data_IF_095462672977
#
_entry.id   IF_095462672977
#
_cell.length_a   1.000
_cell.length_b   1.000
_cell.length_c   1.000
_cell.angle_alpha   90.00
_cell.angle_beta   90.00
_cell.angle_gamma   90.00
#
_symmetry.space_group_name_H-M   'P 1'
#
loop_
_entity.id
_entity.type
_entity.pdbx_description
1 polymer ?
#
# COMPACT_ATOMS: atom_id res chain seq x y z
N UNK A 1 -20.29 -16.97 -1.11
CA UNK A 1 -20.51 -17.11 0.27
C UNK A 1 -21.77 -17.98 0.72
N UNK A 2 -21.96 -19.49 1.40
CA UNK A 2 -23.13 -19.95 0.91
C UNK A 2 -23.89 -19.26 2.87
N UNK A 3 -23.03 -19.99 3.46
CA UNK A 3 -22.68 -19.79 4.96
C UNK A 3 -21.78 -18.59 5.93
N UNK A 4 -21.92 -18.07 6.71
CA UNK A 4 -20.87 -17.19 7.16
C UNK A 4 -20.64 -15.85 6.90
N UNK A 5 -21.38 -15.14 6.16
CA UNK A 5 -22.14 -13.84 6.71
C UNK A 5 -23.08 -13.60 7.41
N UNK A 6 -23.10 -12.54 8.26
CA UNK A 6 -23.48 -12.28 9.02
C UNK A 6 -23.12 -10.83 10.21
N UNK A 7 -24.50 -10.14 10.83
CA UNK A 7 -24.66 -8.95 11.10
C UNK A 7 -23.04 -8.24 11.87
N UNK A 8 -22.63 -8.92 12.08
CA UNK A 8 -20.79 -8.16 12.36
C UNK A 8 -20.24 -7.67 11.52
N UNK A 9 -20.38 -8.24 9.97
CA UNK A 9 -19.56 -7.76 8.70
C UNK A 9 -20.29 -6.41 8.87
N UNK A 10 -21.43 -6.60 8.26
CA UNK A 10 -22.23 -4.86 7.89
C UNK A 10 -21.78 -3.74 8.71
N UNK A 11 -21.98 -4.07 10.19
CA UNK A 11 -21.53 -3.40 11.16
C UNK A 11 -19.82 -2.83 10.78
N UNK A 12 -19.15 -3.77 10.40
CA UNK A 12 -17.41 -3.52 10.85
C UNK A 12 -17.70 -2.69 9.15
N UNK A 13 -17.95 -3.57 8.13
CA UNK A 13 -17.73 -2.41 7.18
C UNK A 13 -18.49 -0.95 6.92
N UNK A 14 -19.87 -1.08 8.01
CA UNK A 14 -20.17 0.83 8.08
C UNK A 14 -18.82 1.38 8.83
N UNK A 15 -19.05 1.18 9.85
CA UNK A 15 -17.77 1.27 10.64
C UNK A 15 -16.37 2.15 10.06
N UNK A 16 -15.29 1.08 9.13
CA UNK A 16 -14.68 0.90 8.15
C UNK A 16 -15.25 2.45 7.21
N UNK A 17 -16.52 2.47 6.23
CA UNK A 17 -16.62 3.34 5.35
C UNK A 17 -16.46 4.58 6.31
N UNK A 18 -17.31 4.60 7.05
CA UNK A 18 -17.54 5.86 7.97
C UNK A 18 -16.14 6.76 8.48
N UNK A 19 -15.06 5.82 8.89
CA UNK A 19 -13.76 6.46 9.42
C UNK A 19 -12.94 6.89 8.31
N UNK A 20 -13.59 5.94 7.09
CA UNK A 20 -12.28 6.77 5.86
C UNK A 20 -13.17 7.82 4.80
N UNK A 21 -14.36 7.75 5.67
CA UNK A 21 -15.09 8.85 4.72
C UNK A 21 -15.58 8.81 3.28
N UNK A 22 -15.88 7.54 3.32
CA UNK A 22 -16.76 7.15 1.49
C UNK A 22 -17.88 6.21 1.66
N UNK A 23 -18.78 6.26 0.45
CA UNK A 23 -20.05 5.30 0.57
C UNK A 23 -19.93 3.61 1.17
N UNK A 24 -19.17 2.88 0.97
CA UNK A 24 -18.97 1.72 0.94
C UNK A 24 -17.48 1.37 1.15
N UNK A 25 -17.61 -0.12 2.19
CA UNK A 25 -16.04 -0.96 2.22
C UNK A 25 -16.57 -2.51 2.42
N UNK A 26 -16.11 -3.25 1.59
CA UNK A 26 -16.63 -4.12 1.45
C UNK A 26 -15.23 -5.61 1.69
N UNK A 27 -15.09 -5.87 2.95
CA UNK A 27 -14.18 -7.00 3.78
C UNK A 27 -13.72 -8.20 2.87
N UNK A 28 -12.18 -8.27 2.96
CA UNK A 28 -11.93 -9.65 1.80
C UNK A 28 -11.18 -10.22 3.52
N UNK A 29 -10.70 -11.45 3.33
CA UNK A 29 -9.72 -12.03 4.05
C UNK A 29 -8.45 -11.91 4.08
N UNK A 30 -8.24 -11.02 2.79
CA UNK A 30 -6.24 -10.27 2.44
C UNK A 30 -6.59 -9.35 1.87
N UNK A 31 -5.60 -9.02 1.91
CA UNK A 31 -5.44 -7.71 0.58
C UNK A 31 -4.74 -8.59 -0.66
N UNK A 32 -4.53 -9.71 -0.70
CA UNK A 32 -4.19 -10.68 -1.79
C UNK A 32 -5.44 -10.81 -2.35
N UNK A 33 -6.51 -11.44 -1.65
CA UNK A 33 -8.23 -11.94 -2.04
C UNK A 33 -8.19 -10.30 -2.29
N UNK A 34 -8.27 -9.25 -1.86
CA UNK A 34 -9.12 -7.85 -2.07
C UNK A 34 -8.46 -7.81 -3.85
N UNK A 35 -7.04 -7.42 -3.84
CA UNK A 35 -6.53 -7.37 -4.84
C UNK A 35 -7.33 -8.15 -6.38
N UNK A 36 -7.39 -9.61 -5.99
CA UNK A 36 -7.25 -10.28 -6.98
C UNK A 36 -8.79 -10.39 -6.97
N UNK A 37 -9.78 -10.05 -6.22
CA UNK A 37 -10.67 -10.07 -6.32
C UNK A 37 -11.59 -8.72 -7.48
N UNK A 38 -10.84 -8.16 -7.48
CA UNK A 38 -11.01 -6.72 -7.88
C UNK A 38 -10.76 -6.52 -9.07
N UNK A 39 -9.24 -6.60 -9.52
CA UNK A 39 -8.90 -6.77 -10.94
C UNK A 39 -9.19 -7.62 -11.70
N UNK A 40 -9.55 -8.81 -11.49
CA UNK A 40 -10.45 -9.85 -12.10
C UNK A 40 -11.76 -9.67 -12.72
N UNK A 41 -11.98 -8.59 -11.73
CA UNK A 41 -13.79 -8.63 -12.35
C UNK A 41 -13.87 -7.08 -12.54
N UNK A 42 -13.43 -5.94 -12.20
CA UNK A 42 -13.98 -4.92 -12.59
C UNK A 42 -13.84 -4.57 -13.89
N UNK A 43 -12.54 -4.57 -14.11
CA UNK A 43 -12.05 -4.35 -15.88
C UNK A 43 -12.66 -5.52 -16.90
N UNK A 44 -13.13 -4.93 -17.62
CA UNK A 44 -13.96 -5.44 -18.57
C UNK A 44 -13.23 -5.64 -19.93
N UNK A 45 -13.60 -6.96 -20.55
CA UNK A 45 -13.48 -6.58 -22.01
C UNK A 45 -13.60 -5.23 -23.19
N UNK A 46 -12.76 -4.48 -23.87
CA UNK A 46 -12.77 -3.61 -24.17
C UNK A 46 -11.95 -2.36 -23.29
N UNK A 47 -11.53 -2.94 -21.67
CA UNK A 47 -11.25 -1.58 -21.18
C UNK A 47 -9.78 -1.81 -21.39
N UNK A 48 -9.22 -0.19 -20.71
CA UNK A 48 -7.54 -0.62 -20.69
C UNK A 48 -7.28 -0.12 -18.93
N UNK A 49 -6.46 -0.75 -18.57
CA UNK A 49 -5.59 -0.99 -17.04
C UNK A 49 -4.30 -0.45 -17.39
N UNK A 50 -3.99 0.93 -17.17
CA UNK A 50 -2.54 1.75 -17.14
C UNK A 50 -2.21 1.01 -15.01
N UNK A 51 -1.06 0.55 -15.32
CA UNK A 51 -0.69 0.59 -13.82
C UNK A 51 0.86 0.52 -13.75
N UNK A 52 1.35 1.38 -12.72
CA UNK A 52 3.14 1.36 -12.21
C UNK A 52 3.39 -0.57 -11.91
N UNK A 53 5.01 0.04 -12.96
CA UNK A 53 5.67 -1.23 -13.32
C UNK A 53 5.83 -1.96 -11.90
N UNK A 54 6.04 -1.09 -10.68
CA UNK A 54 6.53 -1.70 -9.50
C UNK A 54 5.04 -2.64 -8.15
N UNK A 55 4.12 -2.29 -9.05
CA UNK A 55 2.54 -2.81 -8.01
C UNK A 55 3.04 -3.93 -7.19
N UNK A 56 2.22 -4.67 -6.37
CA UNK A 56 2.02 -5.47 -5.39
C UNK A 56 1.76 -6.77 -6.90
N UNK A 57 2.38 -8.19 -6.22
CA UNK A 57 1.94 -9.30 -7.08
C UNK A 57 0.50 -9.47 -7.01
N UNK A 58 -0.25 -9.08 -5.66
CA UNK A 58 -1.44 -9.61 -5.74
C UNK A 58 -2.43 -8.96 -7.26
N UNK A 59 -1.62 -7.59 -7.02
CA UNK A 59 -2.74 -6.63 -7.89
C UNK A 59 -2.17 -7.28 -9.85
N UNK A 60 -0.83 -7.91 -10.10
CA UNK A 60 -0.53 -8.24 -11.31
C UNK A 60 -1.30 -9.76 -11.56
N UNK A 61 -1.44 -10.67 -10.36
CA UNK A 61 -2.18 -11.79 -10.80
C UNK A 61 -3.73 -11.43 -10.98
N UNK A 62 -4.32 -10.26 -10.22
CA UNK A 62 -5.62 -10.05 -10.56
C UNK A 62 -5.63 -9.50 -12.12
N UNK A 63 -4.75 -8.78 -12.54
CA UNK A 63 -4.70 -8.10 -13.97
C UNK A 63 -4.67 -9.14 -14.62
N UNK A 64 -3.69 -10.11 -14.74
CA UNK A 64 -3.52 -11.17 -15.37
C UNK A 64 -4.70 -12.57 -15.88
N UNK A 65 -5.64 -11.98 -14.82
CA UNK A 65 -7.09 -13.04 -14.87
C UNK A 65 -8.21 -12.27 -15.47
N UNK A 66 -8.20 -10.86 -15.18
CA UNK A 66 -8.65 -9.42 -15.92
C UNK A 66 -8.97 -9.53 -17.83
N UNK A 67 -10.17 -10.14 -18.18
CA UNK A 67 -9.97 -9.54 -19.88
C UNK A 67 -9.91 -8.51 -20.51
N UNK A 68 -9.37 -7.21 -19.32
CA UNK A 68 -9.33 -6.17 -19.79
C UNK A 68 -7.88 -5.65 -20.52
N UNK A 69 -7.02 -5.16 -21.07
CA UNK A 69 -5.90 -4.63 -21.48
C UNK A 69 -5.09 -3.97 -20.69
N UNK A 70 -3.70 -4.94 -20.63
CA UNK A 70 -3.51 -3.98 -19.19
C UNK A 70 -1.59 -3.41 -19.71
N UNK A 71 -1.24 -2.14 -19.30
CA UNK A 71 -0.32 -1.61 -19.93
C UNK A 71 0.64 -0.86 -18.24
N UNK A 72 2.11 -1.13 -18.57
CA UNK A 72 2.79 -1.37 -17.60
C UNK A 72 3.43 0.61 -17.88
N UNK A 73 3.43 1.41 -16.90
CA UNK A 73 3.97 2.56 -16.52
C UNK A 73 5.25 2.66 -15.94
N UNK A 74 6.39 3.80 -16.12
CA UNK A 74 7.40 3.32 -15.86
C UNK A 74 7.10 4.19 -13.88
N UNK A 75 8.00 3.64 -13.15
CA UNK A 75 7.28 3.89 -11.74
C UNK A 75 7.13 4.97 -11.12
N UNK A 76 6.32 5.47 -10.82
CA UNK A 76 6.30 6.80 -10.08
C UNK A 76 6.18 8.24 -10.76
N UNK A 77 6.53 7.56 -12.56
CA UNK A 77 6.35 8.44 -13.65
C UNK A 77 4.91 8.91 -14.10
N UNK A 78 4.57 10.37 -13.45
CA UNK A 78 2.85 10.42 -14.39
C UNK A 78 3.00 11.20 -15.62
N UNK A 79 4.21 11.31 -16.26
CA UNK A 79 4.76 11.86 -17.46
C UNK A 79 4.29 10.29 -18.29
N UNK A 80 5.01 9.59 -18.20
CA UNK A 80 4.93 8.62 -18.95
C UNK A 80 3.59 7.79 -18.82
N UNK A 81 2.96 8.22 -17.83
CA UNK A 81 1.49 7.50 -17.70
C UNK A 81 0.42 8.38 -18.56
N UNK A 82 0.64 9.92 -18.68
CA UNK A 82 -0.02 10.81 -19.44
C UNK A 82 0.80 10.72 -21.39
N UNK A 83 1.37 10.47 -21.16
CA UNK A 83 2.33 9.88 -22.59
C UNK A 83 1.29 8.61 -23.49
N UNK A 84 1.24 7.76 -22.60
CA UNK A 84 0.69 6.97 -23.13
C UNK A 84 -0.72 6.93 -22.89
N UNK A 85 -1.54 7.30 -22.01
CA UNK A 85 -2.79 7.58 -22.05
C UNK A 85 -3.31 8.67 -23.16
N UNK A 86 -3.02 9.56 -23.39
CA UNK A 86 -3.03 10.44 -24.19
C UNK A 86 -3.46 9.55 -25.76
N UNK A 87 -2.67 8.26 -26.03
CA UNK A 87 -2.70 7.87 -27.26
C UNK A 87 -4.17 6.79 -27.45
N UNK A 88 -4.70 6.79 -26.19
CA UNK A 88 -6.10 5.83 -25.89
C UNK A 88 -7.16 6.79 -26.29
N UNK A 89 -7.05 8.40 -25.76
CA UNK A 89 -7.92 9.28 -25.13
C UNK A 89 -8.94 9.91 -25.96
N UNK A 90 -8.15 9.75 -27.52
CA UNK A 90 -9.10 10.36 -28.65
C UNK A 90 -9.82 9.23 -29.41
N UNK A 91 -11.23 9.18 -29.22
CA UNK A 91 -11.99 7.62 -29.26
C UNK A 91 -12.38 6.45 -29.01
N UNK A 92 -12.16 6.35 -27.77
CA UNK A 92 -11.79 5.36 -26.71
C UNK A 92 -13.39 5.18 -26.12
N UNK A 93 -13.85 3.94 -26.34
CA UNK A 93 -15.49 3.94 -26.06
C UNK A 93 -15.24 2.92 -24.82
N UNK A 94 -14.21 2.20 -24.02
CA UNK A 94 -13.86 1.08 -22.83
C UNK A 94 -13.71 2.32 -21.54
N UNK A 95 -13.83 1.85 -20.67
CA UNK A 95 -13.12 2.28 -19.23
C UNK A 95 -11.75 2.50 -19.34
N UNK A 96 -11.54 3.61 -18.66
CA UNK A 96 -9.72 3.82 -18.20
C UNK A 96 -9.44 3.65 -16.95
N UNK A 97 -8.63 2.42 -15.98
CA UNK A 97 -8.18 2.97 -14.57
C UNK A 97 -7.03 2.68 -14.86
N UNK A 98 -6.19 3.48 -14.18
CA UNK A 98 -4.91 3.99 -13.47
C UNK A 98 -4.97 3.57 -11.87
N UNK A 99 -3.69 2.61 -11.60
CA UNK A 99 -3.56 1.96 -10.21
C UNK A 99 -1.82 2.35 -10.11
N UNK A 100 -2.07 2.38 -8.88
CA UNK A 100 -0.48 2.56 -7.94
C UNK A 100 -0.68 1.99 -7.12
N UNK A 101 0.27 2.18 -6.04
CA UNK A 101 0.18 2.37 -4.63
C UNK A 101 0.44 3.31 -3.76
N UNK A 102 0.22 4.01 -2.89
CA UNK A 102 0.30 4.98 -2.00
C UNK A 102 1.69 4.68 -1.31
N UNK A 103 2.48 3.71 -1.32
CA UNK A 103 3.34 3.38 -0.30
C UNK A 103 3.84 2.53 -1.09
N UNK A 104 4.75 2.44 -1.82
CA UNK A 104 5.59 1.18 -2.25
C UNK A 104 6.26 0.01 -1.67
N UNK A 105 5.68 -1.03 -1.37
CA UNK A 105 6.33 -2.07 -0.09
C UNK A 105 7.76 -2.43 -0.42
N UNK A 106 8.48 -2.42 -1.39
CA UNK A 106 9.85 -2.65 -1.52
C UNK A 106 10.82 -1.50 -1.70
N UNK A 107 10.06 -0.42 -1.71
CA UNK A 107 11.00 0.79 -1.49
C UNK A 107 10.53 1.98 -0.46
N UNK A 108 9.17 1.72 -0.45
CA UNK A 108 8.78 2.65 0.72
C UNK A 108 8.95 4.56 0.34
N UNK A 109 8.84 4.39 -1.20
CA UNK A 109 8.78 5.83 -1.54
C UNK A 109 6.53 6.41 -2.35
N UNK A 110 6.47 7.11 -2.34
CA UNK A 110 5.22 7.02 -2.97
C UNK A 110 4.89 8.41 -4.31
N UNK A 111 3.97 7.61 -4.82
CA UNK A 111 4.04 8.94 -6.47
C UNK A 111 3.48 10.33 -5.85
N UNK A 112 3.28 11.01 -6.68
CA UNK A 112 2.79 12.04 -6.56
C UNK A 112 0.74 11.78 -6.87
N UNK A 113 0.27 11.24 -5.85
CA UNK A 113 -0.81 11.12 -5.77
C UNK A 113 -1.99 12.00 -6.43
N UNK A 114 -1.76 13.37 -6.01
CA UNK A 114 -2.44 15.06 -6.48
C UNK A 114 -2.10 15.07 -8.35
N UNK A 115 -1.04 14.63 -8.76
CA UNK A 115 -1.08 14.70 -10.36
C UNK A 115 -1.25 13.35 -10.76
N UNK A 116 -1.43 12.67 -10.10
CA UNK A 116 -2.36 10.74 -11.01
C UNK A 116 -3.87 11.51 -10.82
N UNK A 117 -3.98 12.39 -9.74
CA UNK A 117 -5.63 12.05 -9.59
C UNK A 117 -5.94 13.59 -10.80
N UNK A 118 -5.13 14.34 -10.66
CA UNK A 118 -5.27 15.42 -11.78
C UNK A 118 -5.77 14.95 -13.17
N UNK A 119 -4.74 13.97 -13.63
CA UNK A 119 -5.00 13.46 -14.47
C UNK A 119 -5.90 12.48 -15.11
N UNK A 120 -6.36 11.98 -14.19
CA UNK A 120 -7.67 10.95 -13.88
C UNK A 120 -8.84 11.67 -14.17
N UNK A 121 -8.90 12.78 -13.51
CA UNK A 121 -10.07 13.76 -13.50
C UNK A 121 -10.05 14.42 -15.03
N UNK A 122 -8.80 14.92 -15.17
CA UNK A 122 -9.03 15.65 -16.58
C UNK A 122 -9.42 14.90 -18.16
N UNK A 123 -9.58 13.56 -17.76
CA UNK A 123 -9.54 12.32 -18.58
C UNK A 123 -10.68 11.69 -18.89
N UNK A 124 -11.35 11.59 -17.12
CA UNK A 124 -12.42 10.81 -16.94
C UNK A 124 -11.83 9.05 -17.12
N UNK A 125 -10.74 9.22 -16.08
CA UNK A 125 -10.19 8.14 -15.89
C UNK A 125 -10.34 7.53 -14.34
N UNK A 126 -10.26 5.94 -14.45
CA UNK A 126 -11.08 5.66 -12.80
C UNK A 126 -9.10 5.26 -12.22
N UNK A 127 -8.92 6.17 -11.17
CA UNK A 127 -7.58 5.91 -9.97
C UNK A 127 -8.07 4.92 -9.11
N UNK A 128 -7.32 4.07 -9.45
CA UNK A 128 -7.28 3.32 -8.09
C UNK A 128 -5.70 3.30 -7.11
N UNK A 129 -6.16 3.05 -6.02
CA UNK A 129 -5.08 3.22 -5.06
C UNK A 129 -4.88 1.85 -4.05
N UNK A 130 -3.98 1.67 -3.95
CA UNK A 130 -3.04 0.38 -3.28
C UNK A 130 -2.61 1.14 -1.85
N UNK A 131 -3.53 1.41 -0.36
CA UNK A 131 -2.62 1.86 0.54
C UNK A 131 -2.65 1.16 1.69
N UNK A 132 -1.97 -0.02 1.07
CA UNK A 132 -1.86 -1.39 2.31
C UNK A 132 -0.66 -0.96 3.19
N UNK A 133 0.19 -0.07 3.01
CA UNK A 133 1.29 0.54 4.14
C UNK A 133 1.18 2.15 4.34
N UNK A 134 0.03 2.88 3.94
CA UNK A 134 -0.50 4.28 4.60
C UNK A 134 -1.32 4.44 5.46
N UNK A 135 -2.19 2.96 5.76
CA UNK A 135 -3.29 2.93 6.63
C UNK A 135 -2.24 2.75 7.77
N UNK A 136 -2.65 3.82 9.21
CA UNK A 136 -1.73 4.08 10.07
C UNK A 136 -0.71 4.34 10.35
N UNK A 137 -0.59 5.27 9.33
CA UNK A 137 0.75 5.75 9.19
C UNK A 137 0.72 7.39 8.49
N UNK A 138 0.02 7.58 7.18
CA UNK A 138 -0.65 8.53 7.05
C UNK A 138 -1.89 8.96 7.55
N UNK A 139 -2.35 10.86 7.31
CA UNK A 139 -3.22 11.74 7.67
C UNK A 139 -3.92 11.69 9.16
N UNK A 140 -4.71 12.19 9.03
CA UNK A 140 -5.64 12.26 10.62
C UNK A 140 -5.93 10.98 11.34
N UNK A 141 -5.81 10.57 12.30
CA UNK A 141 -6.27 9.08 12.53
C UNK A 141 -5.44 8.02 12.30
N UNK A 142 -4.57 8.22 10.93
CA UNK A 142 -3.92 7.41 9.97
C UNK A 142 -4.74 7.25 9.03
N UNK A 143 -5.97 7.62 8.81
CA UNK A 143 -6.47 6.94 8.24
C UNK A 143 -6.17 6.81 6.76
N UNK A 144 -4.66 6.84 6.45
CA UNK A 144 -4.01 6.94 4.53
C UNK A 144 -3.56 7.99 3.99
N UNK A 145 -2.65 8.08 3.15
CA UNK A 145 -2.13 8.95 2.29
C UNK A 145 -3.11 9.68 1.29
N UNK A 146 -4.41 8.90 0.91
CA UNK A 146 -5.60 9.14 -0.05
C UNK A 146 -6.26 10.60 0.96
N UNK A 147 -6.62 10.02 1.98
CA UNK A 147 -7.37 11.01 2.98
C UNK A 147 -6.34 12.59 3.53
N UNK A 148 -5.03 11.77 3.59
CA UNK A 148 -4.21 12.86 3.85
C UNK A 148 -4.29 14.29 3.31
N UNK A 149 -4.45 14.01 1.72
CA UNK A 149 -4.48 14.46 0.55
C UNK A 149 -5.89 15.13 -0.05
N UNK A 150 -6.34 14.75 0.83
CA UNK A 150 -8.24 15.30 0.45
C UNK A 150 -8.50 14.80 -0.90
N UNK A 151 -7.82 13.39 -1.09
CA UNK A 151 -8.57 12.79 -2.34
C UNK A 151 -9.19 11.34 -2.41
N UNK A 152 -9.98 11.32 -1.14
CA UNK A 152 -10.97 10.29 -0.64
C UNK A 152 -12.13 9.91 -2.02
N UNK A 153 -12.71 11.43 -2.47
CA UNK A 153 -13.80 11.90 -3.40
C UNK A 153 -12.90 11.54 -4.72
N UNK A 154 -11.63 11.72 -5.43
CA UNK A 154 -11.24 11.53 -6.75
C UNK A 154 -10.36 10.26 -6.59
N UNK A 155 -10.82 9.30 -6.20
CA UNK A 155 -9.80 8.03 -6.17
C UNK A 155 -11.27 7.08 -6.67
N UNK A 156 -11.90 6.69 -7.44
CA UNK A 156 -12.52 5.17 -8.13
C UNK A 156 -12.89 4.18 -6.53
N UNK A 157 -11.31 4.02 -6.41
CA UNK A 157 -11.42 2.16 -5.19
C UNK A 157 -9.76 2.55 -4.90
N UNK A 158 -10.05 2.73 -3.38
CA UNK A 158 -9.17 1.78 -2.39
C UNK A 158 -8.81 0.68 -1.80
N UNK A 159 -7.45 0.12 -2.19
CA UNK A 159 -7.49 -1.44 -1.56
C UNK A 159 -6.57 -0.83 0.22
N UNK A 160 -7.42 -1.01 1.20
CA UNK A 160 -6.82 -1.17 2.77
C UNK A 160 -6.19 -2.93 2.89
N UNK A 161 -5.50 -2.84 3.94
CA UNK A 161 -5.26 -4.08 5.02
C UNK A 161 -5.24 -3.99 6.22
N UNK A 162 -5.35 -4.68 6.74
CA UNK A 162 -5.65 -5.00 8.32
C UNK A 162 -4.08 -5.57 9.03
N UNK A 163 -3.35 -6.20 7.89
CA UNK A 163 -2.59 -7.54 8.42
C UNK A 163 -0.82 -6.92 8.91
N UNK A 164 -0.96 -5.09 8.69
CA UNK A 164 0.12 -4.22 8.67
C UNK A 164 -0.05 -3.68 9.91
N UNK A 165 -0.22 -2.19 9.83
CA UNK A 165 -0.21 -1.55 10.98
C UNK A 165 -1.84 -2.16 12.28
N UNK A 166 -2.54 -1.97 11.86
CA UNK A 166 -3.41 -2.48 12.79
C UNK A 166 -3.25 -3.64 13.68
N UNK A 167 -2.16 -4.92 13.08
CA UNK A 167 -2.19 -5.93 13.60
C UNK A 167 -2.80 -6.72 13.63
N UNK A 168 -4.08 -6.99 12.83
CA UNK A 168 -5.28 -7.74 12.16
C UNK A 168 -5.56 -8.88 11.27
N UNK A 169 -6.57 -9.16 11.09
CA UNK A 169 -6.34 -10.07 9.22
C UNK A 169 -7.27 -9.63 8.71
N UNK A 170 -7.09 -9.78 7.42
CA UNK A 170 -8.24 -9.35 6.32
C UNK A 170 -7.43 -7.86 5.56
N UNK A 171 -8.54 -7.64 4.72
CA UNK A 171 -8.67 -6.53 3.93
C UNK A 171 -9.85 -5.90 3.69
N UNK A 172 -10.44 -4.43 2.84
CA UNK A 172 -10.93 -4.26 2.46
C UNK A 172 -10.93 -3.20 1.05
N UNK A 173 -12.01 -3.22 0.34
CA UNK A 173 -12.25 -2.21 -1.12
C UNK A 173 -12.98 -1.27 -0.22
N UNK A 174 -12.30 -0.06 -0.43
CA UNK A 174 -13.35 1.04 -0.64
C UNK A 174 -13.50 1.84 -1.84
N UNK A 175 -14.96 2.42 -1.49
CA UNK A 175 -15.48 3.02 -3.05
C UNK A 175 -16.72 3.20 -2.34
N UNK A 176 -17.56 3.15 -3.86
CA UNK A 176 -19.22 3.66 -3.75
C UNK A 176 -20.29 2.46 -3.67
N UNK A 177 -21.42 2.27 -3.61
CA UNK A 177 -22.39 1.54 -3.32
C UNK A 177 -21.90 0.72 -4.60
N UNK A 178 -22.10 0.91 -5.79
CA UNK A 178 -22.08 0.38 -6.32
C UNK A 178 -20.91 -0.58 -7.01
N UNK A 179 -19.98 -0.55 -6.63
CA UNK A 179 -18.69 -1.27 -6.66
C UNK A 179 -18.25 -2.03 -5.46
N UNK A 180 -19.11 -1.64 -4.27
CA UNK A 180 -19.19 -2.64 -3.59
C UNK A 180 -20.26 -3.85 -4.03
N UNK A 181 -22.09 -3.38 -4.16
CA UNK A 181 -22.44 -4.47 -5.35
C UNK A 181 -22.32 -5.25 -6.10
N UNK A 182 -21.25 -4.56 -7.16
CA UNK A 182 -20.96 -5.49 -8.24
C UNK A 182 -19.53 -6.48 -7.70
N UNK A 183 -18.74 -6.25 -6.65
CA UNK A 183 -17.70 -6.71 -6.04
C UNK A 183 -18.51 -7.78 -5.41
N UNK A 184 -19.77 -7.93 -4.94
CA UNK A 184 -20.21 -9.19 -3.93
C UNK A 184 -20.89 -9.99 -4.83
N UNK A 185 -21.03 -9.43 -6.22
CA UNK A 185 -21.61 -10.54 -6.81
C UNK A 185 -20.91 -11.43 -8.41
N UNK A 186 -19.49 -10.08 -8.02
CA UNK A 186 -18.61 -10.83 -9.49
C UNK A 186 -17.15 -11.28 -8.65
N UNK A 187 -16.49 -10.81 -7.65
CA UNK A 187 -15.63 -11.26 -6.99
C UNK A 187 -15.02 -12.70 -6.38
N UNK A 188 -14.82 -13.27 -7.57
CA UNK A 188 -14.31 -14.82 -7.09
C UNK A 188 -13.51 -15.23 -5.59
N UNK A 189 -12.55 -14.47 -5.60
CA UNK A 189 -11.82 -14.64 -4.33
C UNK A 189 -12.65 -14.09 -3.07
N UNK A 190 -13.54 -13.43 -3.40
CA UNK A 190 -14.64 -13.30 -2.17
C UNK A 190 -16.01 -14.19 -2.13
N UNK A 191 -16.48 -14.50 -3.36
CA UNK A 191 -17.48 -15.61 -3.08
C UNK A 191 -17.06 -17.15 -2.81
N UNK A 192 -15.64 -17.12 -3.85
CA UNK A 192 -15.59 -19.17 -3.16
C UNK A 192 -14.42 -19.26 -2.59
N UNK A 193 -14.26 -18.32 -1.40
CA UNK A 193 -13.52 -18.63 -0.20
C UNK A 193 -14.10 -18.50 1.15
N UNK A 194 -13.38 -18.84 1.99
CA UNK A 194 -13.81 -19.14 3.16
C UNK A 194 -13.96 -17.72 4.10
N UNK A 195 -15.13 -17.15 4.68
CA UNK A 195 -15.24 -15.87 5.64
C UNK A 195 -14.55 -15.97 6.86
N UNK A 196 -13.99 -14.66 6.74
CA UNK A 196 -13.09 -14.41 8.37
C UNK A 196 -13.89 -14.66 9.40
N UNK A 197 -13.62 -15.16 10.71
CA UNK A 197 -14.17 -16.01 11.61
C UNK A 197 -14.71 -14.20 12.60
N UNK A 198 -15.55 -14.69 13.53
CA UNK A 198 -15.93 -13.64 14.07
C UNK A 198 -15.05 -12.73 15.26
N UNK A 199 -14.23 -13.30 15.44
CA UNK A 199 -12.80 -12.83 16.37
C UNK A 199 -12.37 -11.95 15.54
N UNK A 200 -11.91 -12.18 14.12
CA UNK A 200 -10.95 -11.41 13.43
C UNK A 200 -12.18 -10.32 13.23
N UNK A 201 -13.35 -10.05 12.94
CA UNK A 201 -14.27 -8.72 12.74
C UNK A 201 -13.84 -7.96 13.87
N UNK A 202 -14.26 -8.86 15.31
CA UNK A 202 -13.86 -7.80 15.89
C UNK A 202 -12.99 -7.41 16.78
N UNK A 203 -11.48 -7.98 15.86
CA UNK A 203 -10.31 -7.19 16.51
C UNK A 203 -10.32 -6.35 15.19
N UNK A 204 -10.79 -6.14 14.09
CA UNK A 204 -10.72 -5.26 12.96
C UNK A 204 -11.37 -4.03 13.33
N UNK A 205 -12.67 -4.31 14.13
CA UNK A 205 -13.48 -3.11 14.71
C UNK A 205 -12.68 -2.57 16.10
N UNK A 206 -12.06 -3.54 16.63
CA UNK A 206 -11.23 -3.05 18.09
C UNK A 206 -9.90 -2.05 17.41
N UNK A 207 -9.57 -2.56 16.53
CA UNK A 207 -8.71 -1.91 15.40
C UNK A 207 -8.94 -0.75 15.26
N UNK A 208 -9.79 -0.32 14.73
CA UNK A 208 -10.30 0.80 14.01
C UNK A 208 -11.10 2.11 15.06
N UNK A 209 -11.73 1.33 16.64
CA UNK A 209 -11.58 1.88 17.72
C UNK A 209 -10.68 2.55 17.94
N UNK A 210 -9.38 2.01 17.89
CA UNK A 210 -8.14 2.28 18.73
C UNK A 210 -7.52 3.24 17.88
N UNK A 211 -7.66 3.24 16.19
CA UNK A 211 -7.33 4.37 15.69
C UNK A 211 -8.41 6.04 15.89
N UNK A 212 -9.26 5.78 16.22
CA UNK A 212 -10.22 6.77 16.63
C UNK A 212 -9.65 7.56 17.52
N UNK A 213 -9.04 7.04 18.43
CA UNK A 213 -8.57 7.49 19.44
C UNK A 213 -6.93 7.73 19.54
N UNK A 214 -6.35 7.81 18.35
CA UNK A 214 -4.88 7.80 18.09
C UNK A 214 -4.13 9.13 18.48
N UNK A 215 -5.42 10.08 18.42
CA UNK A 215 -4.89 11.62 18.68
C UNK A 215 -4.56 11.72 20.47
N UNK A 216 -5.22 11.21 20.92
CA UNK A 216 -4.65 10.99 22.57
C UNK A 216 -3.66 10.22 23.06
N UNK A 217 -3.38 8.93 21.66
CA UNK A 217 -2.41 7.83 22.19
C UNK A 217 -0.89 8.37 22.13
N UNK A 218 -0.52 9.18 21.61
CA UNK A 218 0.48 10.05 20.95
C UNK A 218 1.62 8.92 20.32
N UNK A 219 1.11 7.48 19.66
CA UNK A 219 1.18 6.55 19.22
C UNK A 219 1.70 7.23 17.41
N UNK A 220 0.61 7.77 17.05
CA UNK A 220 1.73 8.11 15.23
C UNK A 220 2.59 9.64 15.25
N UNK A 221 2.26 9.85 16.32
CA UNK A 221 3.24 11.35 16.21
C UNK A 221 4.60 10.99 17.25
N UNK A 222 4.68 10.13 17.43
CA UNK A 222 5.62 9.44 17.77
C UNK A 222 6.75 8.64 16.49
N UNK A 223 5.71 7.69 15.96
CA UNK A 223 6.18 7.32 14.45
C UNK A 223 6.81 8.41 13.75
N UNK A 224 5.92 9.51 13.49
CA UNK A 224 5.83 10.48 12.51
C UNK A 224 8.04 11.49 13.21
N UNK A 225 7.46 11.29 14.60
CA UNK A 225 9.18 11.62 15.31
C UNK A 225 9.97 11.04 14.85
N UNK A 226 9.78 9.62 14.89
CA UNK A 226 10.92 8.28 14.30
C UNK A 226 11.26 8.24 12.91
N UNK A 227 10.62 8.67 11.76
CA UNK A 227 10.72 8.82 10.33
C UNK A 227 11.28 9.91 10.17
N UNK A 228 11.04 11.15 11.01
CA UNK A 228 12.06 12.68 10.63
C UNK A 228 13.29 12.28 11.34
N UNK A 229 13.28 11.77 12.47
CA UNK A 229 14.88 11.69 13.08
C UNK A 229 15.80 10.27 12.31
N UNK A 230 14.79 9.57 11.41
CA UNK A 230 15.48 8.30 10.83
C UNK A 230 16.30 8.99 9.23
N UNK A 231 15.36 10.05 8.55
CA UNK A 231 15.65 11.10 7.57
C UNK A 231 16.69 12.13 7.77
N UNK A 232 16.89 12.72 8.93
CA UNK A 232 17.56 13.55 9.50
C UNK A 232 19.16 12.91 9.89
N UNK A 233 19.52 11.86 10.41
CA UNK A 233 20.30 11.02 10.66
C UNK A 233 21.34 10.56 9.14
N UNK A 234 20.06 9.71 8.52
CA UNK A 234 20.88 9.70 7.34
C UNK A 234 21.16 10.46 6.33
N UNK A 235 20.88 11.89 6.21
CA UNK A 235 21.35 12.78 5.82
C UNK A 235 22.93 13.56 6.51
N UNK A 236 22.66 13.08 7.81
CA UNK A 236 24.01 13.33 8.63
C UNK A 236 25.17 12.14 8.72
N UNK A 237 24.81 11.28 8.42
CA UNK A 237 25.51 10.14 8.04
C UNK A 237 26.05 10.38 6.38
N UNK A 238 25.51 11.23 5.76
CA UNK A 238 25.98 10.88 3.86
C UNK A 238 25.45 9.98 3.37
N UNK A 239 24.36 9.37 3.76
CA UNK A 239 23.80 7.69 3.49
C UNK A 239 22.84 8.23 2.29
N UNK A 240 22.09 9.61 1.86
CA UNK A 240 21.31 9.86 0.99
C UNK A 240 21.88 8.95 -0.23
N UNK A 241 22.66 8.90 -1.11
CA UNK A 241 22.83 8.24 -2.47
C UNK A 241 22.60 6.62 -2.34
N UNK A 242 22.21 6.12 -1.21
CA UNK A 242 21.75 4.62 -0.99
C UNK A 242 20.81 4.44 -0.09
N UNK A 243 19.98 4.73 0.44
CA UNK A 243 19.00 4.70 0.52
C UNK A 243 18.14 5.54 -0.46
N UNK A 244 17.16 5.13 -0.65
CA UNK A 244 15.84 5.13 -1.38
C UNK A 244 15.07 6.46 -0.65
N UNK A 245 14.42 7.59 -1.14
CA UNK A 245 13.63 8.26 -0.69
C UNK A 245 12.49 8.24 -0.46
N UNK A 246 12.34 8.06 1.10
CA UNK A 246 10.51 7.52 1.71
C UNK A 246 10.83 8.96 2.80
N UNK A 247 9.05 8.65 2.91
CA UNK A 247 8.15 9.67 3.94
C UNK A 247 7.09 8.66 4.72
N UNK A 248 7.59 7.30 4.31
CA UNK A 248 6.93 6.40 5.01
C UNK A 248 7.63 5.54 6.36
N UNK A 249 6.92 5.20 6.59
CA UNK A 249 7.57 3.71 7.65
C UNK A 249 8.90 3.15 7.27
N UNK A 250 8.76 3.00 6.15
CA UNK A 250 9.61 2.10 5.47
C UNK A 250 10.64 3.01 4.76
N UNK A 251 11.71 2.01 5.32
CA UNK A 251 13.19 3.09 4.50
C UNK A 251 13.67 1.82 4.21
N UNK A 252 14.40 1.99 2.78
CA UNK A 252 15.30 0.67 1.69
C UNK A 252 16.52 1.30 1.65
N UNK A 253 17.10 0.74 1.84
CA UNK A 253 18.87 0.89 1.62
C UNK A 253 19.67 -0.27 0.49
N UNK A 254 20.24 0.31 -0.46
CA UNK A 254 20.46 -0.52 -1.66
C UNK A 254 21.80 -0.95 -0.93
N UNK A 255 21.98 -2.12 -1.65
CA UNK A 255 23.11 -3.37 -1.01
C UNK A 255 23.53 -3.74 -2.18
N UNK A 256 23.85 -3.78 -3.50
CA UNK A 256 24.18 -4.45 -4.00
C UNK A 256 24.81 -5.93 -3.92
N UNK A 257 24.31 -7.27 -4.87
CA UNK A 257 24.40 -8.67 -4.40
C UNK A 257 23.68 -9.17 -3.11
N UNK A 258 23.08 -10.01 -3.69
CA UNK A 258 22.58 -10.91 -2.85
C UNK A 258 23.49 -11.52 -1.62
N UNK A 259 24.55 -11.83 -2.04
CA UNK A 259 26.00 -12.54 -0.72
C UNK A 259 26.21 -11.32 -0.02
N UNK A 260 26.32 -10.23 -0.50
CA UNK A 260 26.83 -8.69 0.30
C UNK A 260 25.45 -8.52 1.38
N UNK A 261 24.28 -8.32 0.54
CA UNK A 261 23.03 -7.60 1.28
C UNK A 261 22.86 -8.83 2.79
N UNK A 262 23.03 -10.30 2.60
CA UNK A 262 22.63 -11.15 3.03
C UNK A 262 23.81 -10.63 4.60
N UNK A 263 25.12 -10.64 4.09
CA UNK A 263 25.90 -10.68 5.22
C UNK A 263 25.96 -9.18 5.91
N UNK A 264 25.56 -7.85 5.16
CA UNK A 264 25.22 -6.78 6.00
C UNK A 264 24.61 -7.32 7.10
N UNK A 265 23.05 -7.61 6.86
CA UNK A 265 21.84 -8.52 7.73
C UNK A 265 22.51 -9.31 8.46
N UNK A 266 23.18 -10.31 8.38
CA UNK A 266 23.83 -10.80 9.60
C UNK A 266 24.56 -9.93 10.01
N UNK A 267 25.01 -8.97 10.06
CA UNK A 267 26.39 -8.18 11.06
C UNK A 267 25.28 -7.27 12.20
N UNK A 268 23.65 -6.93 11.00
CA UNK A 268 23.22 -6.23 11.99
C UNK A 268 22.20 -7.25 13.18
N UNK A 269 21.97 -8.35 12.66
CA UNK A 269 21.59 -9.34 13.88
C UNK A 269 22.55 -9.62 14.86
N UNK A 270 23.97 -9.03 14.56
CA UNK A 270 24.94 -9.47 15.79
C UNK A 270 24.41 -8.75 16.98
N UNK A 271 24.43 -6.87 16.19
CA UNK A 271 23.84 -5.85 17.56
C UNK A 271 22.46 -5.81 17.49
N UNK A 272 21.45 -6.74 17.65
CA UNK A 272 19.92 -7.16 18.20
C UNK A 272 18.91 -6.41 16.88
N UNK A 273 19.51 -5.84 15.47
CA UNK A 273 18.65 -5.27 14.73
C UNK A 273 18.40 -6.57 13.67
N UNK A 274 17.01 -7.04 14.03
CA UNK A 274 16.53 -8.13 12.70
C UNK A 274 16.30 -7.22 11.22
N UNK A 275 16.56 -7.22 10.59
CA UNK A 275 16.80 -6.70 9.10
C UNK A 275 16.81 -7.41 8.15
N UNK A 276 15.44 -7.78 7.53
CA UNK A 276 15.76 -8.64 6.53
C UNK A 276 15.91 -8.01 4.67
N UNK A 277 17.26 -8.58 4.53
CA UNK A 277 17.50 -8.55 3.06
C UNK A 277 16.14 -8.85 2.08
N UNK A 278 16.46 -7.88 0.97
CA UNK A 278 15.02 -8.27 -0.24
C UNK A 278 16.12 -8.37 -1.44
N UNK A 279 16.26 -9.75 -1.62
CA UNK A 279 17.40 -10.01 -2.48
C UNK A 279 16.57 -10.12 -4.25
N UNK A 280 17.40 -10.50 -4.98
CA UNK A 280 16.89 -10.27 -6.81
C UNK A 280 16.59 -12.32 -6.43
N UNK A 281 15.46 -12.63 -7.19
CA UNK A 281 14.80 -12.12 -8.32
C UNK A 281 13.85 -11.08 -7.82
N UNK A 282 13.41 -10.82 -6.47
CA UNK A 282 12.27 -10.09 -5.67
C UNK A 282 12.33 -8.45 -6.25
N UNK A 283 13.69 -7.70 -6.26
CA UNK A 283 13.76 -6.57 -6.61
C UNK A 283 15.23 -6.81 -7.71
N UNK A 284 15.29 -6.13 -8.90
CA UNK A 284 16.30 -5.94 -10.05
C UNK A 284 17.59 -6.51 -9.32
N UNK A 285 18.35 -7.09 -10.48
CA UNK A 285 19.70 -7.12 -9.96
C UNK A 285 20.66 -6.20 -9.93
N UNK A 286 21.49 -5.89 -8.74
CA UNK A 286 22.21 -5.04 -8.19
C UNK A 286 21.58 -3.56 -7.88
N UNK A 287 19.75 -3.95 -7.51
CA UNK A 287 19.16 -3.10 -6.77
C UNK A 287 18.62 -3.94 -5.20
N UNK A 288 19.54 -4.93 -5.28
CA UNK A 288 18.68 -5.55 -3.85
C UNK A 288 19.37 -4.52 -2.68
N UNK A 289 18.50 -5.18 -1.52
CA UNK A 289 18.52 -3.84 0.41
C UNK A 289 18.15 -4.67 1.01
N UNK A 290 18.80 -3.89 2.04
CA UNK A 290 17.97 -4.18 3.10
C UNK A 290 16.77 -3.13 3.30
N UNK A 291 15.67 -3.73 4.26
CA UNK A 291 13.97 -2.90 3.51
C UNK A 291 14.02 -2.97 5.37
N UNK A 292 13.89 -1.81 6.12
CA UNK A 292 14.34 -1.10 7.33
C UNK A 292 12.73 -0.47 7.61
N UNK A 293 11.69 -1.26 8.83
CA UNK A 293 10.75 -0.86 9.20
C UNK A 293 10.29 -0.10 10.37
N UNK A 294 10.35 1.26 10.39
CA UNK A 294 10.46 1.76 11.51
C UNK A 294 8.52 1.70 12.45
N UNK A 295 9.14 1.73 13.50
CA UNK A 295 7.72 1.42 14.78
C UNK A 295 7.50 3.02 15.71
N UNK A 296 6.57 3.29 16.17
CA UNK A 296 6.36 4.00 17.66
C UNK A 296 6.93 3.52 18.27
N UNK A 297 7.44 2.12 18.68
CA UNK A 297 8.07 1.50 20.05
C UNK A 297 9.82 1.27 19.87
N UNK A 298 10.32 2.10 18.38
CA UNK A 298 11.50 2.18 18.45
C UNK A 298 12.16 3.37 18.99
N UNK A 299 13.21 3.32 19.67
CA UNK A 299 14.23 4.65 20.30
C UNK A 299 15.19 5.38 19.08
N UNK A 300 15.22 6.81 19.49
CA UNK A 300 16.00 7.39 18.57
C UNK A 300 17.59 6.84 18.56
N UNK A 301 17.97 6.55 20.04
CA UNK A 301 19.05 5.75 20.12
C UNK A 301 19.53 4.38 19.24
N UNK A 302 18.56 3.65 18.89
CA UNK A 302 18.47 2.27 18.57
C UNK A 302 18.38 3.07 16.49
N UNK A 303 17.56 3.81 16.30
CA UNK A 303 17.50 4.41 14.94
C UNK A 303 18.83 5.11 14.87
N UNK A 304 20.07 5.25 15.21
CA UNK A 304 20.93 6.26 15.34
C UNK A 304 22.13 5.14 15.62
N UNK A 305 21.86 3.87 16.23
CA UNK A 305 22.74 2.85 16.33
C UNK A 305 22.51 2.33 15.06
N UNK A 306 21.76 1.30 14.46
CA UNK A 306 21.30 1.36 13.44
C UNK A 306 22.24 1.68 12.06
N UNK A 307 21.85 3.01 11.96
CA UNK A 307 22.33 3.61 10.51
C UNK A 307 23.92 3.68 10.80
N UNK A 308 25.01 3.94 12.19
CA UNK A 308 25.54 3.94 12.62
C UNK A 308 26.71 2.40 12.07
N UNK A 309 25.68 1.22 12.54
CA UNK A 309 26.53 0.09 12.41
C UNK A 309 26.08 0.26 10.42
N UNK A 310 25.35 0.34 9.85
CA UNK A 310 25.13 0.29 8.13
C UNK A 310 26.51 1.14 7.11
N UNK A 311 26.40 2.41 8.17
CA UNK A 311 28.15 2.97 7.71
C UNK A 311 29.30 2.59 7.67
N UNK A 312 29.33 1.83 9.11
CA UNK A 312 30.50 0.90 9.31
C UNK A 312 30.84 -0.97 8.33
N UNK A 313 29.56 -0.90 7.33
CA UNK A 313 29.66 -2.27 7.16
C UNK A 313 29.68 -2.36 5.26
N UNK A 314 28.68 -1.41 5.16
CA UNK A 314 28.41 -0.60 4.11
C UNK A 314 30.18 -0.34 3.15
N UNK A 315 30.47 -0.94 2.22
CA UNK A 315 31.58 -0.66 1.46
C UNK A 315 31.49 1.12 0.90
#
# INVERSE_FOLDING_TARGET
>A
MLCGNHQLYNNVEAQIANFHEVESALIFNSGYNANVGFFSCVPQRGDIVFYDELIHASIRDGLRMSPAKCYKFDHNDFFNLRDKAEKFAEDFEGEIYVVTESVFSMDGDSPDLESFADICDKNDFNLIVDEAHALGVFGEQGKGLVHKLGLQNRVFAQVITFGKALGCHGAAVLGNENLYTYLVNFASSLIYTTALPPHALASISAGYHFLENLPKTKVLSKLQENIEHFKIEVARLGLLDIFVPSNSAIHCCIVPGNESVKAVSVILKGYDFEIKPILYPTVPKGKERLRICLHSSNSKKDISKILKVVVNTIP
#
